data_IF_612904327317
#
_entry.id   IF_612904327317
#
_cell.length_a   1.000
_cell.length_b   1.000
_cell.length_c   1.000
_cell.angle_alpha   90.00
_cell.angle_beta   90.00
_cell.angle_gamma   90.00
#
_symmetry.space_group_name_H-M   'P 1'
#
loop_
_entity.id
_entity.type
_entity.pdbx_description
1 polymer ?
#
# COMPACT_ATOMS: atom_id res chain seq x y z
N UNK A 1 20.46 18.02 16.71
CA UNK A 1 20.18 17.80 15.44
C UNK A 1 18.41 17.00 15.87
N UNK A 2 17.63 17.67 15.61
CA UNK A 2 16.04 17.32 16.11
C UNK A 2 15.62 17.79 14.54
N UNK A 3 15.90 17.79 13.50
CA UNK A 3 15.09 18.62 12.51
C UNK A 3 13.62 17.65 12.08
N UNK A 4 12.99 16.88 12.73
CA UNK A 4 11.57 16.03 12.39
C UNK A 4 10.63 17.28 12.94
N UNK A 5 10.98 18.06 14.08
CA UNK A 5 9.75 18.95 14.64
C UNK A 5 9.50 19.47 13.30
N UNK A 6 10.02 20.20 12.36
CA UNK A 6 9.70 21.21 11.49
C UNK A 6 9.22 20.71 9.96
N UNK A 7 10.01 19.77 9.11
CA UNK A 7 9.58 19.11 8.44
C UNK A 7 8.68 17.73 8.63
N UNK A 8 8.70 16.67 9.29
CA UNK A 8 8.22 15.66 9.96
C UNK A 8 8.85 15.02 8.80
N UNK A 9 8.34 13.13 9.06
CA UNK A 9 8.20 11.97 8.14
C UNK A 9 7.65 12.20 7.50
N UNK A 10 7.21 11.80 6.18
CA UNK A 10 6.30 11.32 5.45
C UNK A 10 6.43 10.26 5.14
N UNK A 11 5.13 9.57 5.01
CA UNK A 11 5.17 7.94 4.67
C UNK A 11 4.00 8.33 3.37
N UNK A 12 4.57 7.25 2.56
CA UNK A 12 3.57 7.27 1.29
C UNK A 12 2.67 6.21 1.43
N UNK A 13 1.90 6.58 1.84
CA UNK A 13 0.50 5.05 2.42
C UNK A 13 -0.58 4.93 1.43
N UNK A 14 -0.51 5.13 0.20
CA UNK A 14 -1.03 4.75 -1.09
C UNK A 14 -1.02 4.88 -2.66
N UNK A 15 -1.33 4.52 -3.37
CA UNK A 15 -1.17 4.45 -5.01
C UNK A 15 -0.80 5.50 -5.33
N UNK A 16 -1.07 6.45 -5.55
CA UNK A 16 -1.58 7.46 -6.22
C UNK A 16 -0.87 9.11 -5.21
N UNK A 17 -0.21 9.79 -6.27
CA UNK A 17 0.14 11.25 -5.52
C UNK A 17 -0.61 11.74 -3.94
N UNK A 18 0.16 12.33 -3.70
CA UNK A 18 -0.78 13.04 -2.09
C UNK A 18 -1.34 12.10 -1.38
N UNK A 19 -1.26 10.60 -1.42
CA UNK A 19 -1.55 9.95 -0.12
C UNK A 19 -0.24 9.58 0.48
N UNK A 20 0.02 10.32 1.35
CA UNK A 20 0.54 10.63 2.69
C UNK A 20 0.75 10.64 3.33
N UNK A 21 1.25 10.52 4.71
CA UNK A 21 0.69 10.59 6.10
C UNK A 21 1.81 11.47 6.47
N UNK A 22 2.17 12.53 7.08
CA UNK A 22 3.44 13.43 7.66
C UNK A 22 3.41 13.15 9.18
N UNK A 23 4.03 12.54 10.01
CA UNK A 23 4.42 12.35 11.30
C UNK A 23 5.50 13.87 11.52
N UNK A 24 5.33 14.23 12.70
CA UNK A 24 6.23 15.01 13.68
C UNK A 24 6.70 14.67 14.20
N UNK A 25 8.05 15.21 15.09
CA UNK A 25 8.67 14.50 16.26
C UNK A 25 8.90 15.61 16.77
N UNK A 26 8.01 16.49 17.94
CA UNK A 26 8.39 17.00 19.18
C UNK A 26 10.05 16.80 19.43
N UNK A 27 10.51 17.43 20.08
CA UNK A 27 12.20 17.83 20.70
C UNK A 27 11.67 17.23 22.29
N UNK A 28 11.92 15.62 22.71
CA UNK A 28 11.81 15.06 23.89
C UNK A 28 12.97 15.76 24.61
N UNK A 29 13.76 16.51 24.15
CA UNK A 29 15.59 16.85 25.14
C UNK A 29 14.85 17.52 26.33
N UNK A 30 15.73 17.38 27.10
CA UNK A 30 15.35 17.40 28.31
C UNK A 30 15.66 19.31 28.52
N UNK A 31 16.19 19.75 27.93
CA UNK A 31 16.36 20.68 27.74
C UNK A 31 14.78 21.53 27.09
N UNK A 32 14.52 20.96 26.00
CA UNK A 32 12.86 21.24 25.44
C UNK A 32 11.82 20.77 26.04
N UNK A 33 11.97 20.33 27.10
CA UNK A 33 10.99 19.75 28.35
C UNK A 33 11.53 19.95 29.56
N UNK A 34 11.88 21.60 29.84
CA UNK A 34 12.20 22.35 30.78
C UNK A 34 12.84 21.67 31.60
N UNK A 35 13.33 20.64 32.24
CA UNK A 35 13.74 19.61 32.86
C UNK A 35 15.88 20.08 32.92
N UNK A 36 16.07 20.63 32.27
CA UNK A 36 17.25 20.94 31.57
C UNK A 36 17.71 22.36 31.20
N UNK A 37 17.90 23.37 31.99
CA UNK A 37 17.98 24.73 31.38
C UNK A 37 19.81 25.39 31.54
N UNK A 38 19.84 25.80 30.33
CA UNK A 38 21.31 26.36 30.06
C UNK A 38 21.66 27.31 31.41
N UNK A 39 20.40 27.66 32.32
CA UNK A 39 20.78 28.63 33.75
C UNK A 39 20.03 27.91 34.64
N UNK A 40 20.50 28.16 36.01
CA UNK A 40 20.36 27.38 37.32
C UNK A 40 19.10 27.84 37.67
N UNK A 41 18.65 28.99 36.91
CA UNK A 41 17.00 28.87 37.76
C UNK A 41 16.01 28.59 36.50
N UNK A 42 16.82 27.68 35.21
CA UNK A 42 15.53 26.98 34.64
C UNK A 42 15.77 25.48 34.78
N UNK A 43 16.86 24.57 35.08
CA UNK A 43 17.04 23.45 35.68
C UNK A 43 16.70 23.16 36.76
N UNK A 44 16.12 22.34 36.92
CA UNK A 44 15.50 21.30 38.52
C UNK A 44 16.49 21.15 39.46
N UNK A 45 16.36 22.19 40.56
CA UNK A 45 17.05 22.04 41.72
C UNK A 45 16.15 21.21 42.79
N UNK A 46 16.93 20.38 43.34
CA UNK A 46 16.63 19.70 44.79
C UNK A 46 17.05 20.32 45.75
N UNK A 47 18.01 21.09 46.22
CA UNK A 47 18.62 21.83 47.09
C UNK A 47 17.98 22.69 48.02
N UNK A 48 16.67 22.49 47.89
CA UNK A 48 15.59 23.46 49.09
C UNK A 48 13.99 22.44 48.49
N UNK A 49 13.29 22.46 50.05
CA UNK A 49 12.29 21.98 49.36
C UNK A 49 11.04 22.62 48.69
N UNK A 50 10.90 23.99 48.71
CA UNK A 50 10.18 24.46 47.46
C UNK A 50 11.17 24.07 46.16
N UNK A 51 12.31 24.15 46.12
CA UNK A 51 12.67 23.68 44.40
C UNK A 51 12.63 22.51 44.20
N UNK A 52 12.80 21.50 45.44
CA UNK A 52 11.53 20.40 44.90
C UNK A 52 10.68 19.94 44.67
N UNK A 53 9.41 20.36 45.24
CA UNK A 53 8.20 20.45 44.91
C UNK A 53 7.86 20.82 43.33
N UNK A 54 8.85 22.15 42.74
CA UNK A 54 8.86 22.75 42.03
C UNK A 54 9.04 21.65 40.77
N UNK A 55 10.44 20.80 41.44
CA UNK A 55 10.65 19.70 40.78
C UNK A 55 9.58 18.70 39.85
N UNK A 56 9.26 18.40 41.10
CA UNK A 56 8.18 17.29 40.78
C UNK A 56 7.27 18.13 39.95
N UNK A 57 6.85 19.04 39.58
CA UNK A 57 5.74 19.37 38.89
C UNK A 57 6.06 19.70 37.39
N UNK A 58 7.39 19.89 37.45
CA UNK A 58 8.01 19.88 36.12
C UNK A 58 8.53 18.79 35.23
N UNK A 59 8.53 17.74 36.16
CA UNK A 59 8.30 16.35 35.80
C UNK A 59 7.05 15.99 35.19
N UNK A 60 6.10 16.23 36.23
CA UNK A 60 4.91 15.52 35.62
C UNK A 60 4.68 16.18 34.61
N UNK A 61 4.48 17.54 33.93
CA UNK A 61 4.50 18.11 33.09
C UNK A 61 5.51 17.28 31.68
N UNK A 62 6.48 17.27 31.78
CA UNK A 62 6.97 16.75 31.06
C UNK A 62 6.76 15.23 30.52
N UNK A 63 6.47 14.26 31.53
CA UNK A 63 5.92 13.11 31.42
C UNK A 63 4.41 12.96 31.11
N UNK A 64 3.73 14.10 31.33
CA UNK A 64 2.63 14.40 30.21
C UNK A 64 2.64 14.50 29.14
N UNK A 65 3.58 15.24 28.70
CA UNK A 65 4.46 15.56 27.33
C UNK A 65 4.71 14.58 26.26
N UNK A 66 5.24 13.55 27.14
CA UNK A 66 5.84 12.53 26.67
C UNK A 66 4.80 11.59 26.00
N UNK A 67 3.87 11.50 26.94
CA UNK A 67 2.87 10.53 27.16
C UNK A 67 1.77 10.50 26.75
N UNK A 68 1.75 12.32 26.11
CA UNK A 68 0.68 12.36 24.57
C UNK A 68 1.48 12.56 23.40
N UNK A 69 2.78 13.04 23.41
CA UNK A 69 3.37 12.54 22.10
C UNK A 69 3.38 10.56 21.63
N UNK A 70 3.71 9.97 22.71
CA UNK A 70 3.62 8.64 22.60
C UNK A 70 2.12 8.29 22.24
N UNK A 71 1.28 8.81 22.68
CA UNK A 71 -0.11 8.38 21.92
C UNK A 71 -0.68 8.74 20.79
N UNK A 72 -0.23 10.10 20.53
CA UNK A 72 -0.06 10.22 19.14
C UNK A 72 0.49 9.42 18.24
N UNK A 73 1.89 8.63 18.15
CA UNK A 73 2.33 7.79 17.67
C UNK A 73 1.53 6.70 17.59
N UNK A 74 0.71 5.89 18.92
CA UNK A 74 0.18 5.16 18.60
C UNK A 74 -1.37 5.05 17.90
N UNK A 75 -1.78 6.29 18.21
CA UNK A 75 -3.14 6.52 16.82
C UNK A 75 -2.64 6.64 15.66
N UNK A 76 -1.07 7.07 14.81
CA UNK A 76 -0.98 6.94 14.20
C UNK A 76 -0.61 5.35 13.63
N UNK A 77 0.18 4.79 14.38
CA UNK A 77 0.18 3.27 14.03
C UNK A 77 -0.95 2.29 14.02
N UNK A 78 -2.17 2.43 14.44
CA UNK A 78 -3.07 1.79 14.55
C UNK A 78 -3.64 2.15 12.80
N UNK A 79 -3.43 3.85 12.32
CA UNK A 79 -4.19 4.04 11.20
C UNK A 79 -3.30 3.24 10.61
N UNK A 80 -1.83 3.17 10.39
CA UNK A 80 -1.29 2.47 9.47
C UNK A 80 -1.59 1.14 9.10
N UNK A 81 -1.56 0.58 10.51
CA UNK A 81 -2.26 -1.04 10.19
C UNK A 81 -3.25 -1.32 9.53
N UNK A 82 -4.51 -0.11 10.07
CA UNK A 82 -5.64 -0.50 9.29
C UNK A 82 -5.52 0.16 7.74
N UNK A 83 -4.84 1.00 7.42
CA UNK A 83 -4.54 1.03 5.93
C UNK A 83 -3.84 0.03 5.42
N UNK A 84 -2.77 -0.82 6.05
CA UNK A 84 -2.29 -1.68 5.53
C UNK A 84 -3.09 -2.87 4.94
N UNK A 85 -3.69 -2.98 6.34
CA UNK A 85 -4.76 -4.01 5.89
C UNK A 85 -6.32 -4.14 4.62
N UNK A 86 -6.36 -2.69 4.96
CA UNK A 86 -7.18 -2.08 3.48
C UNK A 86 -6.38 -2.28 2.43
N UNK A 87 -5.43 -1.76 2.34
CA UNK A 87 -4.34 -1.82 0.59
C UNK A 87 -4.69 -3.45 0.67
N UNK A 88 -3.94 -4.33 1.65
CA UNK A 88 -3.73 -5.60 0.94
C UNK A 88 -5.19 -6.00 0.50
N UNK A 89 -6.41 -6.06 1.29
CA UNK A 89 -7.29 -6.74 0.51
C UNK A 89 -8.10 -5.44 -0.65
N UNK A 90 -7.65 -4.46 -0.93
CA UNK A 90 -8.23 -4.09 -2.08
C UNK A 90 -6.78 -4.72 -3.40
N UNK A 91 -5.15 -5.03 -3.09
CA UNK A 91 -4.80 -5.74 -3.86
C UNK A 91 -4.86 -7.01 -4.07
N UNK A 92 -5.63 -8.05 -3.17
CA UNK A 92 -6.29 -9.10 -3.51
C UNK A 92 -7.41 -8.87 -4.63
N UNK A 93 -8.03 -8.04 -4.13
CA UNK A 93 -9.46 -7.61 -4.83
C UNK A 93 -9.24 -7.55 -6.29
N UNK A 94 -7.93 -6.52 -6.35
CA UNK A 94 -7.49 -5.56 -7.92
C UNK A 94 -7.08 -6.98 -8.92
N UNK A 95 -6.36 -8.08 -8.04
CA UNK A 95 -5.68 -8.97 -8.38
C UNK A 95 -6.39 -9.95 -9.11
N UNK A 96 -7.01 -10.23 -8.34
CA UNK A 96 -9.08 -11.24 -8.67
C UNK A 96 -9.54 -10.87 -9.68
N UNK A 97 -9.52 -9.65 -9.79
CA UNK A 97 -10.12 -8.89 -10.76
C UNK A 97 -9.24 -9.36 -12.03
N UNK A 98 -8.38 -8.63 -11.81
CA UNK A 98 -6.84 -8.84 -13.13
C UNK A 98 -7.16 -10.29 -13.76
N UNK A 99 -6.97 -11.10 -12.97
CA UNK A 99 -6.94 -12.44 -13.50
C UNK A 99 -8.30 -13.05 -14.30
N UNK A 100 -9.30 -12.79 -13.19
CA UNK A 100 -10.37 -12.86 -14.20
C UNK A 100 -10.36 -12.23 -15.68
N UNK A 101 -10.03 -11.02 -15.91
CA UNK A 101 -9.50 -9.60 -17.11
C UNK A 101 -9.13 -10.63 -18.10
N UNK A 102 -7.99 -11.15 -17.50
CA UNK A 102 -6.85 -11.77 -18.73
C UNK A 102 -7.41 -13.28 -18.75
N UNK A 103 -8.35 -14.13 -18.25
CA UNK A 103 -8.28 -15.46 -18.09
C UNK A 103 -9.44 -15.69 -19.33
N UNK A 104 -10.36 -14.43 -19.19
CA UNK A 104 -11.82 -13.99 -19.92
C UNK A 104 -11.69 -13.70 -21.74
N UNK A 105 -10.03 -12.77 -21.84
CA UNK A 105 -9.39 -12.64 -22.89
C UNK A 105 -8.73 -14.04 -23.25
N UNK A 106 -7.96 -14.39 -22.34
CA UNK A 106 -7.25 -15.59 -23.36
C UNK A 106 -8.60 -16.13 -23.82
N UNK A 107 -9.53 -16.84 -22.92
CA UNK A 107 -10.76 -18.04 -23.31
C UNK A 107 -11.33 -17.38 -24.87
N UNK A 108 -11.49 -16.17 -24.97
CA UNK A 108 -11.97 -15.43 -26.02
C UNK A 108 -10.67 -15.60 -27.04
N UNK A 109 -9.30 -15.40 -26.88
CA UNK A 109 -8.59 -16.10 -27.93
C UNK A 109 -8.33 -17.41 -28.56
N UNK A 110 -8.39 -18.24 -27.37
CA UNK A 110 -8.19 -19.72 -27.42
C UNK A 110 -9.33 -20.09 -28.36
N UNK A 111 -10.55 -19.63 -28.05
CA UNK A 111 -12.07 -19.58 -29.08
C UNK A 111 -11.86 -19.66 -30.40
N UNK A 112 -11.58 -18.27 -30.66
CA UNK A 112 -11.13 -18.06 -32.20
C UNK A 112 -9.79 -18.82 -32.92
N UNK A 113 -8.92 -18.95 -32.06
CA UNK A 113 -7.66 -19.82 -32.19
C UNK A 113 -8.20 -21.59 -33.12
N UNK A 114 -8.98 -21.95 -32.04
CA UNK A 114 -9.74 -23.49 -32.15
C UNK A 114 -11.09 -23.37 -33.37
N UNK A 115 -11.48 -22.04 -33.43
CA UNK A 115 -12.34 -21.79 -34.60
C UNK A 115 -11.60 -21.45 -36.20
N UNK A 116 -10.67 -21.00 -36.01
CA UNK A 116 -9.80 -21.15 -37.48
C UNK A 116 -9.31 -22.79 -37.47
N UNK A 117 -8.44 -22.97 -36.75
CA UNK A 117 -8.11 -24.28 -36.74
C UNK A 117 -9.38 -25.22 -37.59
N UNK A 118 -10.26 -25.12 -37.25
CA UNK A 118 -11.52 -26.15 -37.57
C UNK A 118 -12.00 -25.55 -38.87
N UNK A 119 -12.08 -24.15 -39.03
CA UNK A 119 -12.03 -23.62 -40.25
C UNK A 119 -11.16 -24.21 -41.18
N UNK A 120 -10.07 -24.31 -40.95
CA UNK A 120 -9.01 -24.55 -41.75
C UNK A 120 -8.84 -25.85 -41.92
N UNK A 121 -9.21 -26.90 -40.85
CA UNK A 121 -9.56 -28.62 -41.60
C UNK A 121 -11.04 -28.87 -42.33
N UNK A 122 -11.96 -27.93 -41.66
CA UNK A 122 -13.34 -27.68 -42.68
C UNK A 122 -12.86 -27.90 -44.10
N UNK A 123 -11.67 -27.10 -44.21
CA UNK A 123 -11.78 -26.04 -45.83
C UNK A 123 -10.87 -27.60 -46.34
N UNK A 124 -9.75 -27.71 -46.10
CA UNK A 124 -9.20 -28.97 -46.40
C UNK A 124 -9.94 -30.23 -47.24
N UNK A 125 -10.93 -31.09 -46.14
CA UNK A 125 -12.05 -31.94 -46.18
C UNK A 125 -12.89 -31.14 -47.22
N UNK A 126 -13.29 -29.91 -47.43
CA UNK A 126 -14.40 -29.56 -48.43
C UNK A 126 -13.41 -29.73 -49.83
N UNK A 127 -12.20 -29.02 -49.60
CA UNK A 127 -11.36 -28.91 -50.63
C UNK A 127 -11.29 -30.22 -51.33
N UNK A 128 -11.04 -31.66 -51.06
CA UNK A 128 -10.73 -32.57 -51.12
C UNK A 128 -12.24 -33.10 -51.27
N UNK A 129 -13.28 -32.71 -50.76
CA UNK A 129 -14.49 -33.54 -51.37
C UNK A 129 -14.99 -32.94 -52.79
N UNK A 130 -14.54 -31.64 -52.89
CA UNK A 130 -14.95 -31.11 -54.04
C UNK A 130 -14.04 -31.36 -55.10
N UNK A 131 -12.91 -31.52 -54.82
CA UNK A 131 -12.00 -32.34 -56.04
C UNK A 131 -12.44 -33.79 -56.47
N UNK A 132 -13.03 -34.91 -55.56
CA UNK A 132 -13.14 -35.99 -55.60
C UNK A 132 -14.60 -36.27 -55.96
N UNK A 133 -15.43 -34.85 -55.98
CA UNK A 133 -16.69 -35.06 -57.04
C UNK A 133 -16.30 -35.23 -58.38
N UNK A 134 -16.07 -34.50 -59.27
CA UNK A 134 -15.68 -34.32 -60.56
C UNK A 134 -15.60 -35.81 -61.35
N UNK A 135 -14.62 -36.64 -60.30
CA UNK A 135 -14.03 -38.06 -60.56
C UNK A 135 -15.25 -39.42 -60.39
N UNK A 136 -16.13 -39.11 -59.81
CA UNK A 136 -17.31 -39.84 -59.47
C UNK A 136 -18.35 -39.56 -60.68
N UNK A 137 -18.56 -38.48 -61.12
CA UNK A 137 -19.26 -37.91 -62.08
C UNK A 137 -18.91 -38.65 -64.07
N UNK A 138 -17.18 -38.36 -63.81
CA UNK A 138 -16.74 -39.36 -65.05
C UNK A 138 -16.60 -40.79 -65.69
N UNK A 139 -16.73 -41.49 -63.84
CA UNK A 139 -16.98 -42.47 -64.19
C UNK A 139 -18.14 -43.59 -64.41
N UNK A 140 -19.69 -42.43 -64.78
CA UNK A 140 -20.78 -42.60 -64.81
C UNK A 140 -21.05 -42.17 -66.51
N UNK A 141 -20.15 -41.65 -66.99
CA UNK A 141 -19.80 -41.03 -68.33
C UNK A 141 -19.10 -42.25 -69.16
N UNK A 142 -18.06 -43.39 -68.76
CA UNK A 142 -17.55 -44.02 -69.04
C UNK A 142 -18.54 -45.70 -68.97
#
# INVERSE_FOLDING_TARGET
SGNFSTAGLRFQVGANEGQSVSITFGSMRASALGISGASVSQAISITSAGAAESAISKIDEAIETVSGERSKYGAMQNRLEHTTNNLRTAGENLQAAESRIRDADMAKEVINFSKNQILIQSGVAMLSQANSSPSSVLSLLQ
#
